data_IF_031776862797
#
_entry.id   IF_031776862797
#
_cell.length_a   1.000
_cell.length_b   1.000
_cell.length_c   1.000
_cell.angle_alpha   90.00
_cell.angle_beta   90.00
_cell.angle_gamma   90.00
#
_symmetry.space_group_name_H-M   'P 1'
#
loop_
_entity.id
_entity.type
_entity.pdbx_description
1 polymer ?
#
# COMPACT_ATOMS: atom_id res chain seq x y z
N UNK A 1 12.87 -7.54 4.30
CA UNK A 1 14.05 -8.20 3.59
C UNK A 1 13.94 -9.05 2.62
N UNK A 2 14.74 -8.30 1.58
CA UNK A 2 14.42 -9.29 0.29
C UNK A 2 14.88 -11.39 0.98
N UNK A 3 14.11 -12.15 0.38
CA UNK A 3 13.86 -13.36 0.34
C UNK A 3 15.17 -14.05 0.26
N UNK A 4 15.71 -14.75 1.02
CA UNK A 4 16.95 -15.44 0.54
C UNK A 4 17.00 -16.65 -0.61
N UNK A 5 16.04 -17.22 -0.90
CA UNK A 5 16.02 -18.30 -2.23
C UNK A 5 14.90 -17.43 -3.22
N UNK A 6 14.35 -15.94 -3.23
CA UNK A 6 14.01 -15.48 -4.46
C UNK A 6 14.22 -14.26 -4.37
N UNK A 7 14.89 -13.62 -5.22
CA UNK A 7 15.51 -12.03 -5.88
C UNK A 7 14.26 -11.93 -5.76
N UNK A 8 13.07 -11.72 -6.41
CA UNK A 8 12.09 -11.34 -6.71
C UNK A 8 10.73 -11.30 -5.73
N UNK A 9 10.88 -11.85 -4.12
CA UNK A 9 10.29 -11.50 -3.35
C UNK A 9 10.58 -10.75 -2.23
N UNK A 10 9.91 -10.47 -1.82
CA UNK A 10 10.62 -9.81 -0.01
C UNK A 10 9.60 -10.21 1.04
N UNK A 11 9.97 -9.95 2.47
CA UNK A 11 9.80 -10.66 3.62
C UNK A 11 9.57 -9.49 4.73
N UNK A 12 8.37 -9.25 4.87
CA UNK A 12 8.11 -7.94 6.28
C UNK A 12 7.74 -9.19 7.60
N UNK A 13 8.65 -8.79 8.57
CA UNK A 13 8.87 -9.63 9.83
C UNK A 13 7.87 -8.68 10.71
N UNK A 14 6.86 -8.80 11.11
CA UNK A 14 6.64 -7.79 12.73
C UNK A 14 7.02 -8.57 14.01
N UNK A 15 7.71 -7.88 14.23
CA UNK A 15 8.90 -7.80 15.74
C UNK A 15 7.73 -8.57 16.82
N UNK A 16 8.31 -9.58 17.17
CA UNK A 16 7.41 -10.17 18.46
C UNK A 16 7.25 -9.04 19.54
N UNK A 17 5.89 -9.16 19.97
CA UNK A 17 5.61 -8.43 21.38
C UNK A 17 4.84 -6.60 20.60
N UNK A 18 5.45 -6.71 19.35
CA UNK A 18 5.26 -5.14 19.05
C UNK A 18 3.33 -4.49 19.14
N UNK A 19 2.60 -5.82 18.27
CA UNK A 19 1.56 -5.58 18.34
C UNK A 19 1.33 -5.35 20.23
N UNK A 20 1.21 -6.18 21.01
CA UNK A 20 0.83 -5.99 22.36
C UNK A 20 1.53 -4.43 22.63
N UNK A 21 2.81 -4.42 22.60
CA UNK A 21 3.42 -2.89 22.49
C UNK A 21 2.53 -1.57 22.14
N UNK A 22 2.23 -2.00 20.45
CA UNK A 22 0.63 -0.86 19.98
C UNK A 22 -0.22 -1.04 20.87
N UNK A 23 -1.03 -2.17 21.06
CA UNK A 23 -2.24 -2.13 21.78
C UNK A 23 -2.13 -1.27 23.45
N UNK A 24 -1.19 -1.31 24.21
CA UNK A 24 -1.02 -0.67 25.52
C UNK A 24 -0.98 0.57 25.71
N UNK A 25 -0.32 1.37 23.76
CA UNK A 25 -0.30 2.73 23.87
C UNK A 25 -1.36 3.18 22.86
N UNK A 26 -2.31 2.36 23.02
CA UNK A 26 -3.94 3.16 22.48
C UNK A 26 -4.80 3.53 23.27
N UNK A 27 -5.95 4.55 23.35
CA UNK A 27 -6.89 4.65 23.97
C UNK A 27 -7.60 3.35 24.40
N UNK A 28 -8.52 3.39 25.40
CA UNK A 28 -9.08 2.05 26.17
C UNK A 28 -9.80 1.73 25.07
N UNK A 29 -11.07 2.53 24.72
CA UNK A 29 -11.75 1.91 23.50
C UNK A 29 -11.22 0.73 22.14
N UNK A 30 -10.14 1.31 21.94
CA UNK A 30 -9.05 0.39 20.83
C UNK A 30 -8.38 -0.73 21.79
N UNK A 31 -8.58 -0.86 23.22
CA UNK A 31 -7.34 -1.65 23.91
C UNK A 31 -8.47 -3.16 24.24
N UNK A 32 -9.85 -2.77 24.00
CA UNK A 32 -10.70 -3.86 23.84
C UNK A 32 -10.80 -4.73 22.35
N UNK A 33 -10.00 -4.33 21.27
CA UNK A 33 -9.52 -5.45 20.51
C UNK A 33 -8.51 -5.97 20.45
N UNK A 34 -8.68 -7.70 19.84
CA UNK A 34 -7.72 -8.62 19.87
C UNK A 34 -6.06 -7.97 19.80
N UNK A 35 -5.17 -8.52 19.79
CA UNK A 35 -4.12 -8.09 19.79
C UNK A 35 -3.43 -8.05 17.95
N UNK A 36 -4.06 -9.40 17.57
CA UNK A 36 -4.16 -9.09 15.85
C UNK A 36 -4.37 -8.12 15.41
N UNK A 37 -5.51 -7.43 15.71
CA UNK A 37 -6.02 -6.03 14.81
C UNK A 37 -4.82 -5.02 15.21
N UNK A 38 -3.68 -5.10 15.64
CA UNK A 38 -2.51 -4.28 15.49
C UNK A 38 -1.40 -5.46 15.01
N UNK A 39 -1.19 -6.13 14.78
CA UNK A 39 -0.91 -7.18 13.59
C UNK A 39 -0.48 -6.44 11.95
N UNK A 40 0.30 -5.56 11.80
CA UNK A 40 0.56 -5.86 10.48
C UNK A 40 0.33 -6.20 9.29
N UNK A 41 0.98 -7.92 9.20
CA UNK A 41 1.03 -8.71 8.60
C UNK A 41 -0.38 -9.54 8.71
N UNK A 42 -0.97 -9.65 9.72
CA UNK A 42 -2.32 -10.12 9.44
C UNK A 42 -3.66 -8.86 9.37
N UNK A 43 -3.19 -7.92 9.11
CA UNK A 43 -3.77 -6.86 8.54
C UNK A 43 -3.97 -6.85 7.13
N UNK A 44 -2.54 -7.10 6.36
CA UNK A 44 -2.22 -7.09 5.67
C UNK A 44 -2.99 -8.54 4.65
N UNK A 45 -2.85 -9.59 5.35
CA UNK A 45 -3.27 -10.56 4.99
C UNK A 45 -4.94 -10.36 4.61
N UNK A 46 -5.67 -9.96 5.59
CA UNK A 46 -7.37 -9.35 5.30
C UNK A 46 -7.20 -8.42 4.42
N UNK A 47 -6.37 -7.41 3.84
CA UNK A 47 -6.33 -6.80 2.85
C UNK A 47 -6.29 -7.17 1.49
N UNK A 48 -5.72 -7.95 1.22
CA UNK A 48 -5.49 -9.06 0.04
C UNK A 48 -6.62 -9.99 0.21
N UNK A 49 -7.23 -10.17 1.34
CA UNK A 49 -8.82 -11.21 1.26
C UNK A 49 -10.04 -10.08 0.87
N UNK A 50 -9.82 -8.77 0.54
CA UNK A 50 -10.94 -7.74 -0.14
C UNK A 50 -11.59 -8.39 -1.28
N UNK A 51 -13.06 -8.12 -1.26
CA UNK A 51 -13.59 -8.30 -2.24
C UNK A 51 -13.27 -8.32 -3.80
N UNK A 52 -13.05 -6.57 -4.13
CA UNK A 52 -12.05 -6.41 -5.23
C UNK A 52 -10.83 -7.53 -5.94
N UNK A 53 -10.17 -8.19 -5.09
CA UNK A 53 -9.38 -8.72 -5.01
C UNK A 53 -9.20 -10.37 -5.44
N UNK A 54 -10.69 -10.84 -5.34
CA UNK A 54 -11.37 -12.52 -5.43
C UNK A 54 -11.48 -12.88 -6.83
N UNK A 55 -10.89 -12.03 -7.73
CA UNK A 55 -11.47 -11.90 -8.88
C UNK A 55 -10.22 -12.44 -9.53
N UNK A 56 -10.70 -13.29 -11.03
CA UNK A 56 -9.41 -13.76 -11.55
C UNK A 56 -8.75 -12.81 -12.89
N UNK A 57 -8.96 -11.25 -12.76
CA UNK A 57 -8.92 -9.93 -13.76
C UNK A 57 -7.72 -9.83 -13.56
N UNK A 58 -6.53 -10.24 -14.48
CA UNK A 58 -4.95 -9.93 -14.28
C UNK A 58 -4.87 -8.60 -14.05
N UNK A 59 -6.01 -7.43 -14.61
CA UNK A 59 -5.48 -5.75 -14.44
C UNK A 59 -5.09 -5.65 -13.40
N UNK A 60 -5.72 -6.10 -12.13
CA UNK A 60 -5.71 -5.75 -10.74
C UNK A 60 -4.47 -5.91 -10.36
N UNK A 61 -3.31 -6.88 -10.70
CA UNK A 61 -1.95 -6.81 -10.47
C UNK A 61 -1.08 -6.01 -10.96
N UNK A 62 -1.58 -5.17 -12.20
CA UNK A 62 -0.55 -4.13 -13.07
C UNK A 62 0.07 -3.30 -11.79
N UNK A 63 -1.07 -2.54 -10.88
CA UNK A 63 -0.70 -1.66 -10.20
C UNK A 63 -0.33 -2.09 -8.49
N UNK A 64 -0.18 -3.59 -8.45
CA UNK A 64 -0.33 -3.91 -7.04
C UNK A 64 0.55 -5.26 -7.27
N UNK A 65 1.63 -5.15 -5.95
CA UNK A 65 2.57 -6.27 -5.57
C UNK A 65 1.29 -7.92 -5.41
N UNK A 66 2.00 -8.45 -5.93
CA UNK A 66 1.26 -9.81 -5.38
C UNK A 66 1.67 -10.27 -4.39
N UNK A 67 0.20 -10.59 -3.33
CA UNK A 67 0.96 -11.49 -2.36
C UNK A 67 1.01 -12.83 -2.57
N UNK A 68 2.38 -13.50 -1.45
CA UNK A 68 2.67 -15.09 -2.09
C UNK A 68 2.24 -16.09 -0.12
N UNK A 69 1.66 -15.05 0.64
CA UNK A 69 1.11 -15.71 1.59
C UNK A 69 1.87 -15.13 3.13
N UNK A 70 1.69 -16.29 3.94
CA UNK A 70 2.77 -15.99 5.31
C UNK A 70 3.58 -17.50 5.43
N UNK A 71 4.51 -16.67 5.40
CA UNK A 71 6.15 -17.93 5.67
C UNK A 71 6.54 -17.97 7.11
N UNK A 72 7.05 -18.96 7.38
CA UNK A 72 7.48 -19.17 9.07
C UNK A 72 9.21 -18.78 8.39
N UNK A 73 9.77 -18.00 9.50
CA UNK A 73 11.26 -17.58 9.44
C UNK A 73 11.84 -17.86 10.58
N UNK A 74 13.07 -17.79 10.59
CA UNK A 74 14.10 -17.69 11.80
C UNK A 74 13.53 -16.56 13.35
N UNK A 75 12.95 -15.28 12.61
CA UNK A 75 12.52 -14.44 13.49
C UNK A 75 11.44 -13.96 13.37
N UNK A 76 10.06 -15.23 13.05
CA UNK A 76 9.05 -14.89 13.43
C UNK A 76 8.28 -15.23 12.12
N UNK A 77 6.68 -14.78 12.07
CA UNK A 77 6.19 -15.37 10.66
C UNK A 77 6.45 -14.04 10.05
N UNK A 78 6.20 -14.49 8.77
CA UNK A 78 6.37 -12.89 7.93
C UNK A 78 5.50 -12.93 6.81
N UNK A 79 4.84 -12.01 6.02
CA UNK A 79 3.86 -11.57 5.04
C UNK A 79 5.15 -11.66 3.79
N UNK A 80 4.82 -12.51 3.07
CA UNK A 80 5.74 -12.31 1.44
C UNK A 80 4.80 -12.23 0.93
N UNK A 81 5.85 -10.72 0.21
CA UNK A 81 4.63 -10.08 -1.11
C UNK A 81 6.00 -10.17 -2.52
N UNK A 82 5.46 -9.67 -3.51
CA UNK A 82 6.49 -9.38 -4.46
C UNK A 82 7.48 -8.21 -4.15
N UNK A 83 8.55 -8.36 -4.80
CA UNK A 83 9.75 -7.25 -4.51
C UNK A 83 9.87 -6.21 -6.32
N UNK A 84 9.25 -5.93 -6.61
CA UNK A 84 9.55 -4.78 -7.37
C UNK A 84 10.18 -4.67 -7.72
N UNK A 85 11.31 -5.04 -9.23
CA UNK A 85 12.05 -4.71 -9.99
C UNK A 85 11.92 -3.88 -10.88
N UNK A 86 13.31 -3.25 -11.41
CA UNK A 86 13.40 -2.42 -12.80
C UNK A 86 15.14 -3.20 -13.47
N UNK A 87 14.86 -4.06 -13.66
CA UNK A 87 16.07 -5.20 -14.51
C UNK A 87 16.42 -5.39 -12.96
N UNK A 88 17.51 -5.06 -12.82
CA UNK A 88 18.41 -5.97 -11.49
C UNK A 88 18.39 -5.15 -10.45
N UNK A 89 18.21 -3.85 -10.83
CA UNK A 89 17.82 -3.04 -9.49
C UNK A 89 16.30 -2.95 -8.77
N UNK A 90 16.07 -2.72 -7.56
CA UNK A 90 14.80 -2.46 -6.56
C UNK A 90 14.25 -1.36 -6.99
N UNK A 91 12.68 -1.39 -7.39
CA UNK A 91 12.13 -0.35 -8.18
C UNK A 91 12.15 1.07 -7.00
N UNK A 92 12.30 2.28 -7.29
CA UNK A 92 12.42 3.09 -6.68
C UNK A 92 10.85 3.91 -5.66
N UNK A 93 10.95 4.43 -4.82
CA UNK A 93 9.16 4.61 -4.43
C UNK A 93 9.25 6.28 -5.39
N UNK A 94 7.79 5.96 -5.57
CA UNK A 94 7.40 7.61 -5.71
C UNK A 94 7.89 8.77 -4.95
N UNK A 95 7.62 8.60 -3.70
CA UNK A 95 8.68 9.18 -3.07
C UNK A 95 10.13 9.82 -2.95
N UNK A 96 11.00 9.00 -3.25
CA UNK A 96 12.25 9.19 -4.06
C UNK A 96 11.74 10.12 -5.45
N UNK A 97 11.63 9.48 -6.14
CA UNK A 97 11.70 9.90 -7.65
C UNK A 97 11.26 11.38 -7.82
N UNK A 98 9.87 11.94 -6.93
CA UNK A 98 9.18 12.88 -6.41
C UNK A 98 10.63 13.81 -5.96
N UNK A 99 11.30 13.52 -5.07
CA UNK A 99 12.45 14.31 -4.49
C UNK A 99 13.38 14.84 -5.19
N UNK A 100 13.59 13.80 -6.45
CA UNK A 100 14.52 13.69 -7.25
C UNK A 100 14.24 14.39 -8.33
N UNK A 101 13.29 14.17 -9.09
CA UNK A 101 13.04 15.05 -10.42
C UNK A 101 11.83 15.79 -10.25
N UNK A 102 11.45 15.63 -8.88
CA UNK A 102 9.64 16.72 -9.48
C UNK A 102 8.69 16.19 -9.79
N UNK A 103 7.57 16.74 -9.84
CA UNK A 103 6.13 16.26 -10.82
C UNK A 103 6.43 16.27 -12.17
N UNK A 104 7.44 15.47 -12.52
CA UNK A 104 7.13 15.40 -14.24
C UNK A 104 6.16 15.21 -15.04
N UNK A 105 5.79 15.93 -16.39
CA UNK A 105 4.74 14.84 -17.28
C UNK A 105 4.83 13.19 -17.46
N UNK A 106 5.63 13.04 -17.37
CA UNK A 106 5.59 11.28 -17.28
C UNK A 106 4.89 10.60 -16.18
N UNK A 107 5.22 11.65 -15.47
CA UNK A 107 4.97 11.17 -13.27
C UNK A 107 3.50 11.05 -13.38
N UNK A 108 3.30 12.31 -13.89
CA UNK A 108 1.98 13.16 -13.69
C UNK A 108 0.93 11.92 -14.47
N UNK A 109 1.20 11.68 -15.81
CA UNK A 109 0.49 10.57 -16.65
C UNK A 109 0.34 9.44 -15.72
N UNK A 110 1.58 8.91 -15.03
CA UNK A 110 1.12 7.74 -14.56
C UNK A 110 0.70 7.81 -13.71
N UNK A 111 0.50 8.80 -12.54
CA UNK A 111 -0.66 8.98 -11.59
C UNK A 111 -1.42 8.91 -12.20
N UNK A 112 -1.95 9.43 -12.67
CA UNK A 112 -3.81 9.62 -13.36
C UNK A 112 -4.03 8.49 -13.51
N UNK A 113 -3.21 7.63 -14.15
CA UNK A 113 -3.59 5.80 -15.18
C UNK A 113 -3.85 5.41 -13.70
N UNK A 114 -2.67 5.53 -12.66
CA UNK A 114 -2.67 4.83 -11.48
C UNK A 114 -4.09 5.25 -10.74
N UNK A 115 -4.88 6.15 -10.50
CA UNK A 115 -6.17 6.81 -10.14
C UNK A 115 -7.04 6.06 -10.80
N UNK A 116 -6.95 6.07 -12.20
CA UNK A 116 -8.12 5.76 -13.27
C UNK A 116 -8.22 3.68 -12.70
N UNK A 117 -7.08 3.50 -12.76
CA UNK A 117 -7.31 1.86 -12.02
C UNK A 117 -7.88 1.66 -11.26
N UNK A 118 -7.58 2.77 -10.14
CA UNK A 118 -8.53 2.36 -8.48
C UNK A 118 -9.83 2.51 -8.19
N UNK A 119 -10.05 3.53 -9.38
CA UNK A 119 -11.40 4.07 -9.26
C UNK A 119 -12.32 2.79 -9.97
N UNK A 120 -11.62 2.27 -10.56
CA UNK A 120 -12.28 1.15 -12.20
C UNK A 120 -12.50 -0.26 -10.99
N UNK A 121 -11.35 -0.53 -10.25
CA UNK A 121 -11.16 -1.83 -9.44
C UNK A 121 -11.92 -1.25 -8.12
N UNK A 122 -12.18 -0.43 -7.46
CA UNK A 122 -12.23 -0.34 -6.01
C UNK A 122 -11.56 -0.58 -5.04
N UNK A 123 -10.26 -0.48 -5.58
CA UNK A 123 -9.44 -1.13 -4.39
C UNK A 123 -8.89 -0.12 -3.25
N UNK A 124 -9.33 -0.86 -1.95
CA UNK A 124 -9.51 0.19 -0.91
C UNK A 124 -7.47 0.31 -0.50
N UNK A 125 -7.25 1.27 -0.23
CA UNK A 125 -5.95 1.82 0.91
C UNK A 125 -6.25 2.54 1.76
N UNK A 126 -5.21 1.71 2.73
CA UNK A 126 -5.59 2.27 4.17
C UNK A 126 -4.33 3.80 4.44
N UNK A 127 -3.62 3.57 3.50
CA UNK A 127 -1.99 4.64 3.42
C UNK A 127 -1.75 4.76 2.40
N UNK A 128 -2.41 5.36 1.27
CA UNK A 128 -1.49 5.99 -0.59
C UNK A 128 -1.33 6.74 0.00
N UNK A 129 0.61 7.11 -0.16
CA UNK A 129 0.81 8.39 0.46
C UNK A 129 2.28 7.53 -0.73
N UNK A 130 3.58 8.46 -1.18
CA UNK A 130 4.18 8.33 -2.08
C UNK A 130 5.26 7.09 -1.76
N UNK A 131 5.26 7.16 -0.40
CA UNK A 131 6.56 6.04 0.34
C UNK A 131 5.73 4.78 0.06
N UNK A 132 4.69 4.25 -0.25
CA UNK A 132 4.24 2.80 -0.38
C UNK A 132 4.09 2.53 -1.78
N UNK A 133 3.75 3.29 -2.71
CA UNK A 133 3.92 3.14 -3.77
C UNK A 133 5.18 3.42 -4.40
N UNK A 134 5.91 2.25 -5.83
CA UNK A 134 7.02 2.24 -6.10
C UNK A 134 6.52 2.41 -8.08
N UNK A 135 7.89 2.62 -8.66
CA UNK A 135 7.79 3.20 -10.01
C UNK A 135 8.31 1.75 -10.72
N UNK A 136 7.88 0.91 -11.37
CA UNK A 136 7.68 -0.19 -12.25
C UNK A 136 7.77 0.55 -13.37
N UNK A 137 9.42 0.27 -14.31
CA UNK A 137 8.75 0.23 -15.57
C UNK A 137 9.10 -0.84 -16.86
N UNK A 138 7.91 -0.63 -17.96
CA UNK A 138 7.43 -1.63 -18.82
C UNK A 138 7.81 -0.95 -19.89
N UNK A 139 8.31 -1.15 -20.23
CA UNK A 139 9.21 -0.88 -21.93
C UNK A 139 9.37 0.94 -21.41
N UNK A 140 8.12 1.61 -22.49
CA UNK A 140 8.48 2.95 -22.34
C UNK A 140 7.35 3.40 -21.25
N UNK A 141 7.23 2.87 -20.34
CA UNK A 141 5.73 3.15 -19.49
C UNK A 141 6.60 3.20 -18.03
N UNK A 142 5.81 3.93 -17.12
CA UNK A 142 5.88 4.64 -15.96
C UNK A 142 4.86 3.88 -15.36
N UNK A 143 4.78 2.72 -14.44
CA UNK A 143 3.33 2.25 -14.07
C UNK A 143 3.48 2.22 -12.00
N UNK A 144 2.64 2.79 -11.57
CA UNK A 144 2.79 2.79 -10.43
C UNK A 144 2.32 1.67 -9.56
N UNK A 145 2.83 0.93 -8.65
CA UNK A 145 2.59 -0.33 -8.01
C UNK A 145 2.66 0.23 -6.46
N UNK A 146 1.23 -0.77 -5.80
CA UNK A 146 1.63 -0.38 -4.46
C UNK A 146 1.70 -1.55 -3.59
N UNK A 147 2.86 -1.35 -2.64
CA UNK A 147 3.79 -2.43 -2.17
C UNK A 147 2.97 -2.58 -0.60
N UNK A 148 2.75 -1.08 -0.32
CA UNK A 148 2.07 -1.70 1.47
C UNK A 148 0.37 -0.81 1.44
N UNK A 149 0.13 -0.42 2.44
CA UNK A 149 -1.22 0.61 3.13
C UNK A 149 -2.06 -0.25 2.41
N UNK A 150 -2.57 -1.51 1.57
CA UNK A 150 -4.04 -2.02 1.44
C UNK A 150 -4.57 -1.90 2.64
N UNK A 151 -6.09 -1.96 2.18
CA UNK A 151 -7.34 -2.55 3.32
C UNK A 151 -7.73 -0.90 3.34
N UNK A 152 -8.70 -0.82 4.54
CA UNK A 152 -9.84 0.48 4.77
C UNK A 152 -9.41 0.61 5.90
N UNK A 153 -9.65 1.92 6.26
CA UNK A 153 -9.28 2.36 7.43
C UNK A 153 -10.74 3.13 8.09
N UNK A 154 -11.98 2.36 7.20
CA UNK A 154 -13.10 3.18 7.41
C UNK A 154 -13.93 2.70 9.04
N UNK A 155 -13.93 3.41 9.28
CA UNK A 155 -14.55 3.02 10.81
C UNK A 155 -16.02 2.05 11.35
N UNK A 156 -16.69 2.65 10.09
CA UNK A 156 -18.13 1.41 9.72
C UNK A 156 -17.85 1.09 8.38
N UNK A 157 -17.92 -0.79 8.14
CA UNK A 157 -17.67 -1.07 6.82
C UNK A 157 -18.10 -0.97 5.70
N UNK A 158 -18.88 0.44 5.41
CA UNK A 158 -19.98 0.71 4.93
C UNK A 158 -19.60 0.93 3.19
N UNK A 159 -18.11 1.06 3.12
CA UNK A 159 -17.02 0.86 1.58
C UNK A 159 -17.23 -0.68 0.99
N UNK A 160 -17.38 -1.56 1.81
CA UNK A 160 -17.84 -3.39 1.85
C UNK A 160 -18.66 -3.24 1.09
N UNK A 161 -19.60 -2.66 1.50
CA UNK A 161 -21.63 -2.86 1.53
C UNK A 161 -21.55 -2.40 0.35
N UNK A 162 -21.27 -0.95 0.08
CA UNK A 162 -21.98 -0.20 -0.98
C UNK A 162 -20.82 0.58 -2.30
N UNK A 163 -21.34 0.21 -3.59
CA UNK A 163 -20.05 1.32 -4.47
C UNK A 163 -20.14 2.59 -4.31
N UNK A 164 -21.18 3.27 -3.52
CA UNK A 164 -21.26 4.57 -3.85
C UNK A 164 -20.20 5.05 -2.35
N UNK A 165 -20.27 4.64 -1.25
CA UNK A 165 -19.41 4.44 0.08
C UNK A 165 -18.00 4.25 -0.60
N UNK A 166 -17.84 3.19 -1.24
CA UNK A 166 -16.47 2.78 -1.66
C UNK A 166 -15.59 3.92 -3.02
N UNK A 167 -16.16 4.02 -3.80
CA UNK A 167 -15.79 5.42 -4.63
C UNK A 167 -15.85 6.90 -3.88
N UNK A 168 -16.22 7.09 -2.75
CA UNK A 168 -16.20 8.41 -2.00
C UNK A 168 -14.93 8.00 -1.13
N UNK A 169 -14.87 6.43 -0.42
CA UNK A 169 -13.41 6.34 -0.06
C UNK A 169 -12.60 6.64 -0.79
N UNK A 170 -12.29 6.06 -1.97
CA UNK A 170 -11.26 6.26 -2.94
C UNK A 170 -10.91 7.69 -3.02
N UNK A 171 -11.98 8.31 -3.88
CA UNK A 171 -11.64 9.75 -3.83
C UNK A 171 -11.11 10.66 -2.84
N UNK A 172 -11.25 10.25 -1.56
CA UNK A 172 -10.79 11.05 -0.74
C UNK A 172 -9.17 10.40 -0.39
N UNK A 173 -9.01 9.29 -0.90
CA UNK A 173 -7.65 8.48 -0.61
C UNK A 173 -6.52 9.49 -1.46
N UNK A 174 -7.26 9.47 -3.15
CA UNK A 174 -6.79 10.26 -4.25
C UNK A 174 -6.20 11.78 -3.64
N UNK A 175 -7.30 12.17 -3.11
CA UNK A 175 -7.49 13.85 -2.43
C UNK A 175 -6.12 13.80 -1.67
N UNK A 176 -6.11 12.60 -0.66
CA UNK A 176 -5.09 13.21 0.41
C UNK A 176 -3.45 12.38 0.37
N UNK A 177 -3.72 12.06 -0.73
CA UNK A 177 -2.23 11.46 -1.77
C UNK A 177 -1.92 12.64 -2.48
N UNK A 178 -2.26 13.40 -2.96
CA UNK A 178 -2.23 14.73 -4.03
C UNK A 178 -1.67 15.37 -2.97
N UNK A 179 -2.45 15.53 -1.35
CA UNK A 179 -2.36 16.69 -0.51
C UNK A 179 -0.59 16.46 0.41
N UNK A 180 -0.60 15.13 0.37
CA UNK A 180 0.62 14.66 0.76
C UNK A 180 2.41 15.07 -0.57
N UNK A 181 1.33 14.53 -1.73
CA UNK A 181 2.83 14.87 -3.20
C UNK A 181 2.95 16.48 -3.15
N UNK A 182 2.11 17.25 -2.71
CA UNK A 182 1.87 18.37 -2.75
C UNK A 182 3.12 19.29 -1.28
N UNK A 183 2.66 18.17 -0.21
CA UNK A 183 4.05 18.53 0.85
C UNK A 183 5.02 17.96 1.13
N UNK A 184 5.25 17.19 0.37
CA UNK A 184 6.46 16.27 -0.03
C UNK A 184 7.51 17.20 -0.63
N UNK A 185 6.46 17.90 -1.68
CA UNK A 185 7.36 18.85 -2.91
C UNK A 185 7.42 20.06 -2.13
N UNK A 186 6.69 20.76 -1.36
CA UNK A 186 7.36 21.78 -0.89
C UNK A 186 8.31 21.99 0.40
N UNK A 187 8.61 20.87 0.48
CA UNK A 187 10.20 20.35 1.48
C UNK A 187 9.08 20.31 2.19
N UNK A 188 8.01 20.13 2.84
CA UNK A 188 7.62 19.25 4.15
C UNK A 188 6.93 20.28 4.67
N UNK A 189 6.93 21.45 4.47
CA UNK A 189 6.72 22.60 5.05
C UNK A 189 5.28 22.41 5.57
N UNK A 190 4.68 23.15 6.87
CA UNK A 190 3.35 22.53 7.66
C UNK A 190 2.73 21.35 7.39
N UNK A 191 1.19 21.85 7.93
CA UNK A 191 0.56 19.92 7.79
C UNK A 191 0.00 19.59 6.82
N UNK A 192 0.25 18.57 6.24
CA UNK A 192 -0.36 17.97 5.21
C UNK A 192 -2.00 17.66 5.36
N UNK A 193 -2.69 17.21 6.71
CA UNK A 193 -3.62 16.97 6.93
C UNK A 193 -4.34 17.93 7.93
#
# INVERSE_FOLDING_TARGET
FVHPNNKDRCLKVVHPGLAEKIKKNKPWYKKLRSSDSFDDNLREQAAYNQKALKTENQDLWMHLAKWHGMTETNIGMASETELIRNGEEIAETLESYLFREGLTDEISEAIENFHIWLRAHLIFTKNLIPHNLVLYKNDNKLIIKIIDGLGSQAFLPLPNYSNYFAKRYIERRIELMWSRIHWDLSGRKGNWK
#
